data_IF_181134502180
#
_entry.id   IF_181134502180
#
_cell.length_a   1.000
_cell.length_b   1.000
_cell.length_c   1.000
_cell.angle_alpha   90.00
_cell.angle_beta   90.00
_cell.angle_gamma   90.00
#
_symmetry.space_group_name_H-M   'P 1'
#
loop_
_entity.id
_entity.type
_entity.pdbx_description
1 polymer ?
#
# COMPACT_ATOMS: atom_id res chain seq x y z
N UNK A 1 -15.34 -22.17 1.56
CA UNK A 1 -17.12 -22.45 1.14
C UNK A 1 -17.58 -21.00 0.91
N UNK A 2 -17.88 -20.64 -0.34
CA UNK A 2 -18.20 -19.07 -0.29
C UNK A 2 -19.71 -19.17 -1.22
N UNK A 3 -20.60 -18.58 -0.81
CA UNK A 3 -21.87 -18.13 -1.47
C UNK A 3 -21.67 -17.74 -2.92
N UNK A 4 -22.10 -18.61 -3.98
CA UNK A 4 -21.80 -17.84 -5.34
C UNK A 4 -22.17 -16.95 -5.79
N UNK A 5 -23.05 -16.31 -5.18
CA UNK A 5 -24.16 -14.35 -5.36
C UNK A 5 -22.48 -14.06 -4.74
N UNK A 6 -22.13 -14.17 -3.41
CA UNK A 6 -20.94 -13.58 -2.88
C UNK A 6 -19.70 -13.62 -3.56
N UNK A 7 -19.68 -14.70 -3.89
CA UNK A 7 -17.96 -15.29 -5.02
C UNK A 7 -18.02 -14.02 -6.36
N UNK A 8 -18.60 -14.44 -7.18
CA UNK A 8 -19.02 -12.94 -7.82
C UNK A 8 -19.02 -12.00 -7.74
N UNK A 9 -19.57 -11.12 -6.32
CA UNK A 9 -19.47 -9.59 -5.98
C UNK A 9 -17.70 -9.51 -5.71
N UNK A 10 -17.19 -10.52 -5.25
CA UNK A 10 -15.72 -10.42 -4.37
C UNK A 10 -14.88 -10.19 -5.47
N UNK A 11 -15.39 -10.99 -6.68
CA UNK A 11 -14.63 -10.80 -8.16
C UNK A 11 -15.01 -9.63 -8.79
N UNK A 12 -15.68 -8.77 -8.34
CA UNK A 12 -16.06 -7.20 -9.45
C UNK A 12 -16.69 -8.02 -10.00
N UNK A 13 -17.29 -9.05 -10.37
CA UNK A 13 -17.74 -9.43 -11.79
C UNK A 13 -19.19 -8.75 -12.13
N UNK A 14 -19.27 -8.67 -10.64
CA UNK A 14 -21.27 -8.59 -10.58
C UNK A 14 -21.44 -7.95 -8.76
N UNK A 15 -22.57 -6.70 -9.01
CA UNK A 15 -23.20 -6.41 -7.45
C UNK A 15 -23.21 -7.66 -7.13
N UNK A 16 -24.10 -8.28 -5.89
CA UNK A 16 -25.21 -9.17 -5.35
C UNK A 16 -26.29 -9.21 -6.18
N UNK A 17 -26.32 -7.93 -6.21
CA UNK A 17 -28.05 -8.07 -6.78
C UNK A 17 -27.96 -8.64 -8.63
N UNK A 18 -27.06 -8.37 -8.90
CA UNK A 18 -26.64 -8.52 -10.49
C UNK A 18 -26.48 -9.88 -10.27
N UNK A 19 -25.34 -10.50 -9.40
CA UNK A 19 -25.40 -12.08 -9.12
C UNK A 19 -26.43 -13.07 -9.63
N UNK A 20 -27.38 -12.78 -8.11
CA UNK A 20 -28.76 -13.18 -8.60
C UNK A 20 -29.33 -13.50 -9.90
N UNK A 21 -29.25 -12.20 -10.32
CA UNK A 21 -29.72 -12.43 -11.86
C UNK A 21 -28.88 -13.51 -12.72
N UNK A 22 -27.57 -12.98 -12.74
CA UNK A 22 -27.21 -14.09 -13.81
C UNK A 22 -27.32 -15.32 -13.75
N UNK A 23 -26.98 -15.83 -12.63
CA UNK A 23 -27.27 -16.97 -12.12
C UNK A 23 -28.35 -18.09 -12.34
N UNK A 24 -29.75 -17.19 -12.17
CA UNK A 24 -31.00 -17.70 -12.46
C UNK A 24 -31.28 -17.02 -13.89
N UNK A 25 -30.59 -16.70 -14.93
CA UNK A 25 -30.64 -16.88 -16.02
C UNK A 25 -29.48 -18.10 -16.77
N UNK A 26 -29.08 -18.51 -16.21
CA UNK A 26 -27.97 -19.79 -16.26
C UNK A 26 -26.91 -19.35 -17.14
N UNK A 27 -26.66 -17.77 -16.94
CA UNK A 27 -25.20 -17.10 -17.03
C UNK A 27 -24.21 -17.74 -16.23
N UNK A 28 -24.22 -17.98 -15.42
CA UNK A 28 -22.92 -18.47 -14.25
C UNK A 28 -22.40 -20.03 -14.63
N UNK A 29 -21.64 -20.55 -14.72
CA UNK A 29 -20.99 -21.84 -14.96
C UNK A 29 -20.14 -22.41 -13.49
N UNK A 30 -20.20 -23.29 -12.88
CA UNK A 30 -19.04 -23.54 -12.18
C UNK A 30 -18.93 -25.38 -11.96
N UNK A 31 -17.48 -25.52 -12.57
CA UNK A 31 -16.90 -26.57 -12.65
C UNK A 31 -17.54 -26.67 -14.31
N UNK A 32 -17.58 -26.22 -14.90
CA UNK A 32 -18.32 -26.60 -16.14
C UNK A 32 -19.76 -26.76 -16.26
N UNK A 33 -20.67 -26.97 -15.39
CA UNK A 33 -22.17 -26.91 -15.13
C UNK A 33 -22.83 -25.73 -14.53
N UNK A 34 -23.46 -25.66 -15.13
CA UNK A 34 -24.97 -24.30 -14.91
C UNK A 34 -24.60 -24.32 -13.43
N UNK A 35 -25.00 -22.91 -12.60
CA UNK A 35 -24.71 -23.13 -11.37
C UNK A 35 -26.58 -23.29 -11.19
N UNK A 36 -26.97 -24.09 -9.72
CA UNK A 36 -27.89 -24.19 -9.71
C UNK A 36 -28.93 -23.30 -8.95
N UNK A 37 -27.83 -22.77 -7.70
CA UNK A 37 -28.88 -21.26 -7.44
C UNK A 37 -27.99 -20.39 -6.74
N UNK A 38 -28.10 -18.87 -6.18
CA UNK A 38 -27.30 -18.12 -6.17
C UNK A 38 -26.72 -18.47 -4.53
N UNK A 39 -27.43 -18.79 -3.51
CA UNK A 39 -26.82 -19.76 -1.99
C UNK A 39 -26.10 -20.89 -2.20
N UNK A 40 -25.60 -21.49 -3.71
CA UNK A 40 -25.09 -22.30 -3.88
C UNK A 40 -23.14 -22.16 -3.33
N UNK A 41 -23.19 -22.84 -2.35
CA UNK A 41 -21.82 -22.93 -2.13
C UNK A 41 -20.65 -23.49 -2.97
N UNK A 42 -19.59 -22.25 -2.99
CA UNK A 42 -18.36 -22.86 -4.17
C UNK A 42 -16.64 -22.61 -3.26
N UNK A 43 -15.84 -23.18 -3.75
CA UNK A 43 -14.73 -22.89 -3.43
C UNK A 43 -14.17 -21.88 -4.28
N UNK A 44 -12.95 -21.52 -3.15
CA UNK A 44 -12.35 -20.31 -3.81
C UNK A 44 -11.37 -20.53 -4.90
N UNK A 45 -11.48 -21.95 -5.19
CA UNK A 45 -10.70 -22.92 -6.18
C UNK A 45 -11.39 -23.19 -7.11
N UNK A 46 -12.70 -23.17 -7.17
CA UNK A 46 -13.45 -23.57 -8.16
C UNK A 46 -13.43 -23.04 -9.73
N UNK A 47 -13.60 -23.46 -10.21
CA UNK A 47 -13.46 -23.10 -11.81
C UNK A 47 -15.15 -22.20 -12.28
N UNK A 48 -15.42 -21.33 -11.61
CA UNK A 48 -16.58 -20.14 -11.63
C UNK A 48 -16.01 -19.23 -13.11
N UNK A 49 -17.17 -18.99 -13.62
CA UNK A 49 -17.03 -18.32 -15.53
C UNK A 49 -19.09 -17.87 -15.35
N UNK A 50 -18.68 -16.39 -15.77
CA UNK A 50 -19.56 -15.86 -16.14
C UNK A 50 -20.18 -15.32 -17.45
N UNK A 51 -20.74 -15.58 -18.20
CA UNK A 51 -20.69 -15.65 -19.47
C UNK A 51 -19.72 -16.92 -19.88
N UNK A 52 -19.04 -17.60 -19.91
CA UNK A 52 -18.11 -18.25 -20.66
C UNK A 52 -16.74 -17.54 -19.73
N UNK A 53 -16.28 -16.35 -19.46
CA UNK A 53 -15.19 -15.50 -19.15
C UNK A 53 -15.05 -16.09 -17.37
N UNK A 54 -14.23 -16.95 -17.29
CA UNK A 54 -13.40 -17.27 -16.16
C UNK A 54 -13.30 -16.18 -14.80
N UNK A 55 -13.72 -16.38 -13.90
CA UNK A 55 -13.48 -15.92 -12.80
C UNK A 55 -12.80 -16.42 -11.70
N UNK A 56 -12.04 -15.18 -11.54
CA UNK A 56 -10.35 -15.41 -10.24
C UNK A 56 -11.14 -15.16 -9.42
N UNK A 57 -11.35 -16.03 -8.22
CA UNK A 57 -11.87 -15.61 -6.97
C UNK A 57 -10.42 -15.00 -6.42
N UNK A 58 -10.25 -13.88 -5.66
CA UNK A 58 -9.25 -12.93 -4.65
C UNK A 58 -10.03 -12.62 -3.02
N UNK A 59 -9.43 -12.94 -2.16
CA UNK A 59 -9.74 -12.86 -0.93
C UNK A 59 -9.59 -11.22 -1.01
N UNK A 60 -8.51 -11.02 -1.36
CA UNK A 60 -8.26 -9.69 -0.89
C UNK A 60 -7.42 -8.75 -2.17
N UNK A 61 -7.31 -8.26 -2.26
CA UNK A 61 -6.60 -7.41 -2.94
C UNK A 61 -5.75 -6.03 -3.04
N UNK A 62 -4.24 -6.20 -2.73
CA UNK A 62 -3.24 -5.25 -2.99
C UNK A 62 -2.64 -4.72 -4.03
N UNK A 63 -2.90 -3.42 -4.21
CA UNK A 63 -1.95 -2.25 -4.82
C UNK A 63 -1.31 -1.40 -4.78
N UNK A 64 0.17 -1.75 -5.36
CA UNK A 64 0.95 -0.75 -5.11
C UNK A 64 0.66 0.83 -6.18
N UNK A 65 0.48 1.20 -5.32
CA UNK A 65 0.48 3.37 -5.68
C UNK A 65 1.62 3.74 -5.91
N UNK A 66 2.23 4.57 -6.90
CA UNK A 66 3.18 5.74 -6.98
C UNK A 66 2.53 7.08 -6.59
N UNK A 67 2.50 7.15 -4.79
CA UNK A 67 1.66 8.14 -4.81
C UNK A 67 2.35 9.86 -5.17
N UNK A 68 1.43 10.66 -5.54
CA UNK A 68 1.64 12.37 -6.05
C UNK A 68 2.06 12.93 -5.03
N UNK A 69 2.50 13.97 -5.42
CA UNK A 69 2.49 15.22 -4.50
C UNK A 69 1.22 15.69 -4.55
N UNK A 70 -0.03 16.62 -3.28
CA UNK A 70 -0.85 17.41 -3.47
C UNK A 70 -1.84 16.68 -3.21
N UNK A 71 -1.68 14.75 -3.05
CA UNK A 71 -2.57 13.78 -2.67
C UNK A 71 -3.08 13.35 -1.04
N UNK A 72 -3.42 14.01 -0.40
CA UNK A 72 -3.79 13.26 0.97
C UNK A 72 -3.86 11.63 1.06
N UNK A 73 -3.21 11.23 2.00
CA UNK A 73 -3.30 9.84 1.92
C UNK A 73 -4.84 9.40 3.05
N UNK A 74 -5.89 9.43 2.71
CA UNK A 74 -6.71 9.13 3.18
C UNK A 74 -7.90 8.08 2.45
N UNK A 75 -8.62 7.67 2.95
CA UNK A 75 -9.94 7.01 2.33
C UNK A 75 -11.13 8.12 1.95
N UNK A 76 -10.81 9.12 1.92
CA UNK A 76 -11.97 10.60 1.83
C UNK A 76 -11.78 11.92 2.31
N UNK A 77 -12.17 12.64 1.67
CA UNK A 77 -11.94 14.01 2.35
C UNK A 77 -13.04 15.21 1.20
N UNK A 78 -13.24 16.31 2.71
CA UNK A 78 -14.63 16.77 2.01
C UNK A 78 -13.82 17.71 1.10
N UNK A 79 -13.02 18.44 1.01
CA UNK A 79 -12.58 19.78 0.29
C UNK A 79 -10.84 18.92 -0.63
N UNK A 80 -10.25 18.02 -0.15
CA UNK A 80 -9.19 18.06 -0.79
C UNK A 80 -9.11 16.18 -1.88
N UNK A 81 -8.28 16.23 -2.62
CA UNK A 81 -8.53 14.75 -3.43
C UNK A 81 -7.28 14.10 -2.29
N UNK A 82 -7.73 12.83 -2.03
CA UNK A 82 -7.17 11.34 -1.60
C UNK A 82 -6.82 10.27 -2.41
N UNK A 83 -5.66 9.79 -1.88
CA UNK A 83 -5.31 8.62 -2.78
C UNK A 83 -6.23 8.20 -3.52
N UNK A 84 -7.65 7.33 -2.54
CA UNK A 84 -8.82 6.36 -3.31
C UNK A 84 -9.11 7.46 -4.70
N UNK A 85 -9.46 8.35 -4.92
CA UNK A 85 -9.57 8.95 -6.08
C UNK A 85 -8.52 8.78 -7.04
N UNK A 86 -7.57 8.25 -7.15
CA UNK A 86 -6.39 7.68 -8.45
C UNK A 86 -7.52 6.62 -8.68
N UNK A 87 -7.96 5.79 -8.17
CA UNK A 87 -8.99 4.77 -8.41
C UNK A 87 -10.33 4.59 -8.68
N UNK A 88 -10.62 3.93 -9.91
CA UNK A 88 -11.70 4.09 -10.81
C UNK A 88 -13.10 3.35 -9.23
N UNK A 89 -14.24 3.55 -9.44
CA UNK A 89 -15.43 3.22 -8.73
C UNK A 89 -15.62 2.16 -8.39
N UNK A 90 -14.93 1.07 -9.74
CA UNK A 90 -15.47 -0.32 -9.66
C UNK A 90 -14.12 -0.88 -8.82
N UNK A 91 -13.05 -0.29 -8.23
CA UNK A 91 -12.44 -0.70 -7.25
C UNK A 91 -12.48 -0.01 -6.01
N UNK A 92 -13.03 1.25 -6.04
CA UNK A 92 -13.17 1.27 -4.81
C UNK A 92 -14.34 0.41 -4.10
N UNK A 93 -15.41 0.15 -4.62
CA UNK A 93 -16.24 -0.84 -3.87
C UNK A 93 -15.73 -1.65 -3.07
N UNK A 94 -14.49 -2.26 -3.05
CA UNK A 94 -13.95 -3.24 -2.60
C UNK A 94 -13.83 -2.65 -0.82
N UNK A 95 -13.81 -1.56 -0.55
CA UNK A 95 -13.55 -1.20 0.70
C UNK A 95 -11.61 -0.73 0.74
N UNK A 96 -11.14 -0.13 0.06
CA UNK A 96 -9.89 -0.06 -0.41
C UNK A 96 -9.63 0.55 0.84
N UNK A 97 -8.37 0.26 1.66
CA UNK A 97 -7.55 1.86 2.62
C UNK A 97 -5.82 1.41 2.34
N UNK A 98 -5.53 3.00 2.67
CA UNK A 98 -3.80 3.01 2.55
C UNK A 98 -3.40 1.68 3.86
N UNK A 99 -2.43 1.08 3.51
CA UNK A 99 -1.43 0.62 4.78
C UNK A 99 -0.42 1.33 5.04
N UNK A 100 -0.88 2.37 5.84
CA UNK A 100 -0.24 3.61 6.49
C UNK A 100 -0.41 4.95 6.19
N UNK A 101 0.37 5.68 5.99
CA UNK A 101 0.53 6.95 5.67
C UNK A 101 1.69 7.84 5.00
N UNK A 102 1.72 8.58 4.31
CA UNK A 102 2.12 9.44 3.63
C UNK A 102 1.92 10.89 3.90
N UNK A 103 3.00 11.99 4.03
CA UNK A 103 2.03 13.51 3.59
C UNK A 103 2.29 13.52 2.68
N UNK A 104 1.30 15.16 2.56
CA UNK A 104 0.22 15.25 1.26
C UNK A 104 1.56 16.01 -0.12
N UNK A 105 2.87 16.48 0.76
CA UNK A 105 4.22 16.58 -0.42
C UNK A 105 4.96 15.26 -0.52
N UNK A 106 4.45 14.50 0.54
CA UNK A 106 5.61 13.13 0.47
C UNK A 106 5.04 12.36 -0.56
N UNK A 107 6.01 11.52 -1.59
CA UNK A 107 6.02 11.17 -2.80
C UNK A 107 6.47 9.19 -2.47
N UNK A 108 5.86 8.18 -3.70
CA UNK A 108 6.65 7.28 -3.74
C UNK A 108 5.54 6.02 -3.46
N UNK A 109 6.39 4.78 -2.88
CA UNK A 109 5.16 3.66 -2.77
C UNK A 109 4.80 4.19 -1.54
N UNK A 110 3.10 3.39 -2.04
CA UNK A 110 2.03 3.40 -1.26
C UNK A 110 0.99 2.25 -1.42
N UNK A 111 0.52 1.41 -0.32
CA UNK A 111 -0.23 0.22 -0.71
C UNK A 111 -1.44 0.86 -0.06
N UNK A 112 -2.11 0.03 -1.01
CA UNK A 112 -3.59 0.16 -1.01
C UNK A 112 -4.36 -1.51 -1.33
N UNK A 113 -5.23 -1.41 -0.09
CA UNK A 113 -5.54 -2.85 0.15
C UNK A 113 -7.30 -3.12 1.06
N UNK A 114 -7.92 -3.66 1.15
CA UNK A 114 -8.60 -4.40 1.58
C UNK A 114 -8.56 -4.80 2.77
N UNK A 115 -7.40 -5.51 2.98
CA UNK A 115 -6.89 -6.59 3.93
C UNK A 115 -6.55 -5.81 5.46
N UNK A 116 -7.67 -5.50 6.32
CA UNK A 116 -7.36 -4.70 7.63
C UNK A 116 -5.99 -5.43 8.04
N UNK A 117 -6.04 -6.74 8.17
CA UNK A 117 -4.81 -7.66 9.45
C UNK A 117 -3.80 -7.42 8.67
N UNK A 118 -3.57 -7.17 7.15
CA UNK A 118 -2.05 -7.33 6.18
C UNK A 118 -1.83 -5.58 7.13
N UNK A 119 -3.28 -4.27 6.48
CA UNK A 119 -2.53 -3.14 7.23
C UNK A 119 -2.32 -2.85 8.40
N UNK A 120 -2.84 -3.55 9.37
CA UNK A 120 -2.33 -4.02 10.86
C UNK A 120 -0.93 -4.17 10.98
N UNK A 121 -0.30 -5.37 10.57
CA UNK A 121 0.97 -5.46 10.24
C UNK A 121 2.37 -5.16 9.77
N UNK A 122 1.91 -3.79 8.76
CA UNK A 122 2.40 -2.94 8.04
C UNK A 122 2.53 -2.20 8.80
N UNK A 123 1.62 -1.74 9.51
CA UNK A 123 1.89 0.12 10.10
C UNK A 123 2.18 -0.13 11.73
N UNK A 124 2.26 -1.58 11.95
CA UNK A 124 2.77 -1.97 13.60
C UNK A 124 4.15 -1.83 13.89
N UNK A 125 4.62 -0.59 14.83
CA UNK A 125 5.72 -0.95 14.91
C UNK A 125 6.67 -2.13 15.59
N UNK A 126 5.60 -2.48 16.18
CA UNK A 126 6.58 -3.68 16.80
C UNK A 126 6.70 -5.01 15.86
N UNK A 127 6.35 -4.89 14.51
CA UNK A 127 6.64 -5.62 13.42
C UNK A 127 8.15 -5.35 12.79
N UNK A 128 8.76 -4.09 13.11
CA UNK A 128 9.49 -3.52 12.46
C UNK A 128 9.91 -3.78 10.77
N UNK A 129 8.96 -3.64 10.45
CA UNK A 129 9.04 -3.52 8.65
C UNK A 129 9.70 -2.26 8.27
N UNK A 130 10.93 -2.63 7.82
CA UNK A 130 11.57 -1.00 7.16
C UNK A 130 11.08 -0.41 6.47
N UNK A 131 11.25 1.02 6.12
CA UNK A 131 10.59 2.14 5.22
C UNK A 131 11.46 2.33 4.58
N UNK A 132 11.99 2.82 3.68
CA UNK A 132 13.33 3.21 2.43
C UNK A 132 12.77 4.35 1.88
N UNK A 133 13.67 5.21 2.39
CA UNK A 133 13.24 6.91 1.80
C UNK A 133 14.07 7.54 1.10
N UNK A 134 14.26 7.98 0.00
CA UNK A 134 15.30 9.15 -0.63
C UNK A 134 14.60 10.45 0.01
N UNK A 135 15.43 11.00 0.55
CA UNK A 135 15.69 12.38 0.93
C UNK A 135 16.30 13.65 0.38
N UNK A 136 15.68 14.70 -0.61
CA UNK A 136 16.86 15.61 -0.91
C UNK A 136 16.78 16.58 -0.25
N UNK A 137 17.60 16.92 0.75
CA UNK A 137 17.70 17.73 1.85
C UNK A 137 18.64 19.34 1.13
N UNK A 138 18.36 20.61 2.21
CA UNK A 138 19.33 21.91 1.98
C UNK A 138 20.46 21.17 2.72
N UNK A 139 21.55 21.03 1.74
CA UNK A 139 22.51 20.56 2.48
C UNK A 139 22.70 19.07 2.68
N UNK A 140 24.03 18.43 2.77
CA UNK A 140 24.50 17.15 3.10
C UNK A 140 24.07 17.04 4.79
N UNK A 141 23.56 15.42 5.06
CA UNK A 141 23.56 15.37 6.39
C UNK A 141 25.24 15.15 7.00
N UNK A 142 25.55 15.22 8.12
CA UNK A 142 26.70 15.26 8.48
C UNK A 142 27.18 13.41 8.66
N UNK A 143 28.25 13.58 9.14
CA UNK A 143 28.62 11.89 9.72
C UNK A 143 28.15 11.64 10.79
N UNK A 144 28.13 12.59 11.72
CA UNK A 144 27.55 12.85 12.99
C UNK A 144 25.84 12.93 13.30
N UNK A 145 25.26 13.24 12.21
CA UNK A 145 23.78 13.21 12.09
C UNK A 145 23.24 11.56 11.71
N UNK A 146 24.09 10.99 11.05
CA UNK A 146 24.26 9.39 10.96
C UNK A 146 24.12 8.62 12.58
N UNK A 147 25.23 9.10 13.00
CA UNK A 147 25.07 8.29 14.13
C UNK A 147 24.40 8.65 15.21
N UNK A 148 23.70 9.90 15.15
CA UNK A 148 22.19 9.98 16.02
C UNK A 148 21.24 9.45 15.47
N UNK A 149 21.00 9.21 14.30
CA UNK A 149 19.71 8.39 13.73
C UNK A 149 20.28 6.87 14.05
N UNK A 150 21.39 6.37 14.39
CA UNK A 150 21.33 5.18 14.62
C UNK A 150 21.05 5.39 16.43
N UNK A 151 21.39 5.60 16.66
CA UNK A 151 20.65 6.06 18.54
C UNK A 151 19.61 6.29 19.01
N UNK A 152 18.79 6.75 17.64
CA UNK A 152 17.28 7.21 17.86
C UNK A 152 17.68 8.55 17.87
N UNK A 153 16.66 9.44 17.13
CA UNK A 153 16.88 10.75 17.50
C UNK A 153 15.55 11.24 18.37
N UNK A 154 15.96 12.26 18.98
CA UNK A 154 15.34 13.15 19.84
C UNK A 154 14.10 13.98 19.02
N UNK A 155 13.20 14.00 19.23
CA UNK A 155 12.24 15.43 18.14
C UNK A 155 12.56 16.55 19.49
N UNK A 156 12.04 17.79 18.51
CA UNK A 156 11.74 18.99 19.28
C UNK A 156 10.98 19.15 20.33
N UNK A 157 9.85 18.24 20.42
CA UNK A 157 8.29 17.73 21.72
C UNK A 157 8.87 17.05 22.24
N UNK A 158 10.31 16.44 22.66
CA UNK A 158 10.83 15.37 23.47
C UNK A 158 10.56 13.57 22.91
N UNK A 159 9.98 13.54 21.58
CA UNK A 159 9.25 12.41 21.58
C UNK A 159 10.69 11.47 21.17
N UNK A 160 11.26 10.50 21.61
CA UNK A 160 12.37 10.14 21.20
C UNK A 160 11.74 8.72 19.53
N UNK A 161 12.81 8.78 18.99
CA UNK A 161 12.55 7.59 17.75
C UNK A 161 13.44 6.47 17.86
N UNK A 162 12.47 5.68 17.18
CA UNK A 162 13.55 4.10 17.35
C UNK A 162 14.87 4.58 16.65
N UNK A 163 16.38 3.78 16.70
CA UNK A 163 16.94 3.48 15.84
C UNK A 163 16.57 3.27 14.63
N UNK A 164 17.35 4.54 13.75
CA UNK A 164 17.14 4.67 12.23
C UNK A 164 18.79 4.33 11.44
N UNK A 165 18.86 3.99 10.43
CA UNK A 165 19.84 3.90 9.43
C UNK A 165 19.63 5.28 8.27
N UNK A 166 20.96 6.04 8.42
CA UNK A 166 20.74 7.35 7.13
C UNK A 166 21.96 7.19 6.79
N UNK A 167 22.05 6.84 5.65
CA UNK A 167 23.25 6.68 4.84
C UNK A 167 23.07 7.94 3.65
N UNK A 168 24.17 8.69 3.42
CA UNK A 168 24.51 10.00 2.85
C UNK A 168 24.62 9.63 1.62
N UNK A 169 23.91 10.13 0.34
CA UNK A 169 24.27 10.07 -1.08
C UNK A 169 24.47 11.58 -1.46
N UNK A 170 26.26 11.63 -1.63
CA UNK A 170 26.44 13.15 -2.42
C UNK A 170 25.69 13.53 -3.65
N UNK A 171 26.26 12.47 -4.64
CA UNK A 171 25.76 12.58 -5.84
C UNK A 171 24.13 12.42 -6.22
N UNK A 172 23.48 12.42 -6.01
CA UNK A 172 22.34 12.43 -5.93
C UNK A 172 21.66 13.52 -4.92
N UNK A 173 22.26 14.55 -4.39
CA UNK A 173 21.95 15.73 -3.42
C UNK A 173 21.38 15.28 -2.50
N UNK A 174 21.09 14.53 -1.59
CA UNK A 174 20.33 14.14 -0.35
C UNK A 174 21.19 13.06 -0.04
N UNK A 175 20.19 12.09 1.20
CA UNK A 175 20.58 11.16 1.76
C UNK A 175 19.41 9.58 1.38
N UNK A 176 19.41 8.51 2.04
CA UNK A 176 18.79 7.10 2.33
C UNK A 176 18.54 7.14 3.57
N UNK A 177 17.14 7.39 4.00
CA UNK A 177 17.05 7.09 5.49
C UNK A 177 15.79 5.67 5.86
N UNK A 178 16.01 4.81 6.54
CA UNK A 178 15.46 3.59 6.57
C UNK A 178 15.04 3.61 8.37
N UNK A 179 13.90 3.80 8.35
CA UNK A 179 13.07 3.92 9.74
C UNK A 179 12.12 2.52 9.75
N UNK A 180 11.30 2.19 10.76
CA UNK A 180 10.60 0.92 11.52
C UNK A 180 9.34 1.75 12.10
N UNK A 181 9.29 3.02 12.61
CA UNK A 181 8.08 3.42 12.75
C UNK A 181 7.58 4.05 11.66
N UNK A 182 6.76 5.07 12.47
CA UNK A 182 6.20 5.96 11.47
C UNK A 182 5.31 7.06 12.48
N UNK A 183 5.69 7.99 12.91
CA UNK A 183 4.95 8.83 13.34
C UNK A 183 4.74 10.40 12.61
N UNK A 184 4.32 11.42 13.01
CA UNK A 184 4.17 12.66 12.36
C UNK A 184 5.15 13.30 11.94
N UNK A 185 5.16 13.78 10.76
CA UNK A 185 6.12 13.87 9.84
C UNK A 185 7.68 13.87 10.33
N UNK A 186 7.69 12.09 10.55
CA UNK A 186 9.14 12.06 11.32
C UNK A 186 10.24 12.38 10.62
N UNK A 187 10.51 11.54 9.48
CA UNK A 187 11.58 11.88 8.47
C UNK A 187 12.19 12.78 8.19
N UNK A 188 11.17 13.82 8.36
CA UNK A 188 11.48 15.32 7.97
C UNK A 188 11.94 15.98 9.32
N UNK A 189 11.49 15.46 10.47
CA UNK A 189 11.54 16.30 11.69
C UNK A 189 12.82 15.81 12.29
N UNK A 190 13.64 14.55 11.93
CA UNK A 190 14.79 13.78 12.16
C UNK A 190 15.91 14.62 11.57
N UNK A 191 15.86 14.69 10.30
CA UNK A 191 16.53 15.58 9.33
C UNK A 191 16.68 16.86 9.70
N UNK A 192 15.55 17.85 9.55
CA UNK A 192 15.61 18.82 10.55
C UNK A 192 16.21 19.01 11.71
N UNK A 193 15.97 18.08 12.77
CA UNK A 193 16.65 18.07 14.14
C UNK A 193 18.10 17.97 13.74
N UNK A 194 18.76 17.52 12.80
CA UNK A 194 20.18 17.38 12.74
C UNK A 194 20.97 18.14 11.59
N UNK A 195 20.17 19.62 11.30
CA UNK A 195 20.73 20.52 10.40
C UNK A 195 20.49 20.14 9.67
N UNK A 196 19.47 19.46 8.51
CA UNK A 196 19.09 19.22 7.09
C UNK A 196 18.12 19.24 7.21
N UNK A 197 17.43 19.94 6.51
CA UNK A 197 15.74 20.56 6.23
C UNK A 197 15.50 19.18 4.64
N UNK A 198 14.56 18.64 4.90
CA UNK A 198 14.17 18.19 4.12
C UNK A 198 13.57 18.81 2.86
N UNK A 199 13.62 18.92 1.44
CA UNK A 199 13.03 19.68 0.47
C UNK A 199 12.42 18.63 -0.39
N UNK A 200 12.78 17.27 -0.32
CA UNK A 200 11.45 16.73 -0.94
C UNK A 200 11.32 14.93 -0.44
N UNK A 201 11.05 14.14 -0.01
CA UNK A 201 11.01 12.96 0.25
C UNK A 201 10.08 12.15 -0.51
N UNK A 202 10.47 11.19 -0.57
CA UNK A 202 9.97 9.93 -1.78
C UNK A 202 10.80 8.59 -0.91
N UNK A 203 9.25 8.05 -0.60
CA UNK A 203 9.64 6.51 -0.22
C UNK A 203 9.96 5.52 -1.39
N UNK A 204 10.97 4.91 -1.06
CA UNK A 204 11.53 3.78 -2.14
C UNK A 204 10.87 2.48 -2.32
N UNK A 205 10.87 2.19 -0.62
CA UNK A 205 10.27 0.75 -0.62
C UNK A 205 9.90 0.43 0.85
N UNK A 206 8.87 -0.65 1.26
CA UNK A 206 8.19 -1.10 2.21
C UNK A 206 8.58 -2.50 2.27
N UNK A 207 9.89 -2.94 3.65
CA UNK A 207 10.38 -4.18 3.69
C UNK A 207 11.25 -4.16 2.48
N UNK A 208 11.03 -5.50 2.06
CA UNK A 208 11.67 -5.91 0.10
C UNK A 208 10.88 -5.29 -1.00
N UNK A 209 9.76 -4.58 -0.27
CA UNK A 209 8.84 -4.25 -1.64
C UNK A 209 9.57 -3.16 -1.90
N UNK A 210 9.89 -3.08 -3.42
CA UNK A 210 10.20 -1.53 -3.74
C UNK A 210 9.34 -0.99 -5.15
N UNK A 211 9.09 0.16 -4.76
CA UNK A 211 8.54 0.79 -5.99
C UNK A 211 8.76 0.65 -7.22
N UNK A 212 7.87 0.45 -7.96
CA UNK A 212 8.16 -0.19 -9.55
C UNK A 212 9.02 1.14 -10.57
N UNK A 213 9.82 0.90 -11.03
CA UNK A 213 10.18 2.51 -11.71
C UNK A 213 9.79 2.87 -13.34
N UNK A 214 8.73 1.52 -13.17
CA UNK A 214 8.01 1.77 -14.67
C UNK A 214 6.21 2.72 -14.37
N UNK A 215 6.38 2.59 -13.37
CA UNK A 215 5.00 3.36 -12.19
C UNK A 215 5.12 4.96 -12.13
N UNK A 216 4.10 5.43 -13.10
CA UNK A 216 4.37 6.88 -12.89
C UNK A 216 3.61 7.48 -11.78
N UNK A 217 3.99 8.67 -11.00
CA UNK A 217 3.05 9.17 -10.00
C UNK A 217 1.51 9.39 -10.48
N UNK A 218 0.75 8.73 -9.12
CA UNK A 218 -0.08 8.83 -9.77
C UNK A 218 -0.84 7.93 -10.87
N UNK A 219 0.05 7.02 -10.93
CA UNK A 219 -0.25 5.26 -11.03
C UNK A 219 -0.29 4.33 -10.46
N UNK A 220 -1.30 3.28 -10.36
CA UNK A 220 -1.28 2.44 -9.41
C UNK A 220 -1.11 0.75 -10.21
N UNK A 221 -0.87 -0.21 -9.88
CA UNK A 221 -0.83 -1.52 -10.30
C UNK A 221 -1.37 -2.54 -9.24
N UNK A 222 -1.52 -3.93 -9.79
CA UNK A 222 -2.56 -5.05 -8.78
C UNK A 222 -0.91 -5.49 -8.38
N UNK A 223 -0.62 -5.87 -6.78
CA UNK A 223 0.46 -6.50 -6.60
C UNK A 223 0.14 -8.45 -6.48
N UNK A 224 0.77 -8.89 -7.10
CA UNK A 224 0.26 -10.63 -6.75
C UNK A 224 0.34 -11.05 -5.08
N UNK A 225 0.04 -11.95 -4.84
CA UNK A 225 0.03 -12.24 -3.17
C UNK A 225 1.18 -12.23 -2.71
N UNK A 226 1.74 -12.91 -3.20
CA UNK A 226 3.66 -13.18 -3.21
C UNK A 226 3.91 -11.86 -3.00
N UNK A 227 4.40 -11.10 -4.47
CA UNK A 227 4.61 -9.83 -4.14
C UNK A 227 3.93 -8.82 -2.67
N UNK A 228 2.69 -9.20 -2.47
CA UNK A 228 2.15 -8.62 -1.49
C UNK A 228 2.87 -8.62 -0.15
N UNK A 229 3.50 -9.70 -0.03
CA UNK A 229 4.27 -10.84 1.20
C UNK A 229 5.69 -9.90 1.36
N UNK A 230 6.32 -9.89 0.26
CA UNK A 230 7.87 -8.89 0.30
C UNK A 230 7.71 -7.51 1.36
N UNK A 231 6.55 -7.33 1.67
CA UNK A 231 6.43 -6.16 2.70
C UNK A 231 7.07 -6.43 3.94
N UNK A 232 6.80 -8.06 4.30
CA UNK A 232 7.20 -8.75 5.56
C UNK A 232 8.76 -9.43 5.45
N UNK A 233 9.53 -9.24 4.25
CA UNK A 233 10.78 -9.17 4.29
C UNK A 233 11.61 -8.31 3.88
N UNK A 234 12.92 -8.84 4.89
CA UNK A 234 13.86 -7.68 4.72
C UNK A 234 14.54 -7.36 3.33
N UNK A 235 15.10 -6.27 2.96
CA UNK A 235 15.65 -5.58 2.17
C UNK A 235 16.71 -6.63 1.89
N UNK A 236 16.72 -7.16 0.38
CA UNK A 236 18.17 -7.29 -0.04
C UNK A 236 19.08 -6.30 -0.39
N UNK A 237 20.13 -6.52 0.43
CA UNK A 237 21.54 -5.85 0.64
C UNK A 237 21.93 -5.65 -1.10
#
# INVERSE_FOLDING_TARGET
MIRLDKYLADTGAASRREAKMYIRRGEVTVDGVPAAAPEQKVSETAAVCLRGQPLHYQTFHYYMLHKPPGVLTATSDRSQPTVLDLFPPELQRFGLVPAGRLDKDTTGLLLITDDGDYVHRVITPKKHVPKVYFARTDGLPTSAAAERFAQGVVLGDGTQCLPARLERLPEQGGCRVTVYEGKYHMVKRMLAGCGTPVLQLHRLSIGALTLDPALSPGAYRELSPEEAMLVFSLPTS
#
